data_IF_502274794310
#
_entry.id   IF_502274794310
#
_cell.length_a   1.000
_cell.length_b   1.000
_cell.length_c   1.000
_cell.angle_alpha   90.00
_cell.angle_beta   90.00
_cell.angle_gamma   90.00
#
_symmetry.space_group_name_H-M   'P 1'
#
loop_
_entity.id
_entity.type
_entity.pdbx_description
1 polymer ?
#
# COMPACT_ATOMS: atom_id res chain seq x y z
N UNK A 1 -4.41 -7.69 -1.83
CA UNK A 1 -6.13 -7.59 -1.66
C UNK A 1 -6.62 -6.93 -0.67
N UNK A 2 -6.25 -7.43 0.85
CA UNK A 2 -6.50 -6.94 1.92
C UNK A 2 -6.50 -5.60 2.07
N UNK A 3 -5.77 -4.46 1.54
CA UNK A 3 -5.61 -3.08 1.27
C UNK A 3 -7.15 -2.68 0.82
N UNK A 4 -6.78 -3.21 -0.28
CA UNK A 4 -8.55 -3.03 -1.43
C UNK A 4 -9.65 -2.59 -0.77
N UNK A 5 -9.94 -3.87 0.33
CA UNK A 5 -10.63 -4.21 1.30
C UNK A 5 -11.32 -3.44 2.17
N UNK A 6 -9.82 -3.25 2.92
CA UNK A 6 -10.12 -2.37 4.08
C UNK A 6 -10.31 -0.49 3.69
N UNK A 7 -9.71 -0.24 2.54
CA UNK A 7 -9.74 1.19 1.49
C UNK A 7 -11.37 0.78 1.39
N UNK A 8 -12.14 0.21 0.93
CA UNK A 8 -13.22 -0.07 0.38
C UNK A 8 -14.10 0.38 1.61
N UNK A 9 -13.99 -0.25 2.73
CA UNK A 9 -14.75 -0.28 3.97
C UNK A 9 -14.65 0.94 4.47
N UNK A 10 -13.43 1.81 4.87
CA UNK A 10 -13.10 2.84 5.30
C UNK A 10 -13.81 3.80 4.81
N UNK A 11 -13.61 3.90 3.11
CA UNK A 11 -13.93 4.54 2.60
C UNK A 11 -15.41 4.99 1.59
N UNK A 12 -16.31 3.90 1.74
CA UNK A 12 -17.83 3.81 2.11
C UNK A 12 -18.60 4.05 3.05
N UNK A 13 -18.30 3.74 4.55
CA UNK A 13 -18.32 4.59 5.20
C UNK A 13 -18.31 5.56 5.94
N UNK A 14 -17.11 6.55 5.37
CA UNK A 14 -16.74 7.98 5.99
C UNK A 14 -16.44 8.74 5.18
N UNK A 15 -16.04 8.47 4.30
CA UNK A 15 -16.11 9.25 2.63
C UNK A 15 -17.32 9.39 1.44
N UNK A 16 -18.46 8.86 1.62
CA UNK A 16 -19.53 8.96 0.60
C UNK A 16 -19.47 10.06 -0.31
N UNK A 17 -18.62 10.63 -0.44
CA UNK A 17 -18.95 11.64 -1.91
C UNK A 17 -17.32 11.58 -2.24
N UNK A 18 -16.48 10.63 -2.29
CA UNK A 18 -15.13 10.67 -2.86
C UNK A 18 -15.67 9.88 -4.31
N UNK A 19 -14.84 9.95 -4.87
CA UNK A 19 -15.27 9.85 -6.67
C UNK A 19 -14.37 8.42 -7.16
N UNK A 20 -13.24 8.33 -6.56
CA UNK A 20 -12.77 6.82 -7.02
C UNK A 20 -13.00 5.84 -7.20
N UNK A 21 -13.13 5.54 -8.67
CA UNK A 21 -13.80 4.14 -9.07
C UNK A 21 -13.18 2.87 -8.50
N UNK A 22 -14.34 1.69 -8.26
CA UNK A 22 -13.87 0.51 -7.55
C UNK A 22 -12.60 -0.17 -8.65
N UNK A 23 -12.85 0.04 -9.62
CA UNK A 23 -11.39 -0.24 -10.69
C UNK A 23 -10.22 0.16 -10.74
N UNK A 24 -10.03 1.57 -10.17
CA UNK A 24 -8.46 2.27 -10.14
C UNK A 24 -8.46 2.09 -8.93
N UNK A 25 -9.33 1.38 -7.62
CA UNK A 25 -8.67 1.35 -6.35
C UNK A 25 -8.05 0.21 -6.05
N UNK A 26 -8.85 -0.55 -7.12
CA UNK A 26 -8.33 -2.26 -7.18
C UNK A 26 -7.12 -2.18 -7.74
N UNK A 27 -7.14 -1.49 -8.81
CA UNK A 27 -5.66 -1.70 -9.79
C UNK A 27 -4.42 -1.25 -9.05
N UNK A 28 -4.38 0.10 -8.30
CA UNK A 28 -3.15 0.75 -7.72
C UNK A 28 -3.21 -0.40 -6.26
N UNK A 29 -4.26 -1.51 -5.46
CA UNK A 29 -4.33 -2.04 -4.46
C UNK A 29 -3.70 -3.31 -4.92
N UNK A 30 -3.80 -4.13 -6.31
CA UNK A 30 -2.62 -5.06 -6.87
C UNK A 30 -1.19 -4.37 -7.16
N UNK A 31 -1.00 -3.62 -7.43
CA UNK A 31 0.18 -2.75 -7.96
C UNK A 31 1.37 -2.04 -7.04
N UNK A 32 0.75 -1.38 -5.86
CA UNK A 32 1.62 -0.88 -5.31
C UNK A 32 2.80 -1.43 -4.76
N UNK A 33 2.94 -2.56 -4.12
CA UNK A 33 4.16 -3.36 -3.83
C UNK A 33 4.83 -4.10 -5.13
N UNK A 34 4.33 -3.88 -6.12
CA UNK A 34 5.31 -4.64 -7.45
C UNK A 34 6.66 -4.22 -7.30
N UNK A 35 7.00 -3.05 -7.33
CA UNK A 35 8.32 -3.05 -6.65
C UNK A 35 9.13 -3.76 -5.32
N UNK A 36 8.27 -4.47 -4.72
CA UNK A 36 9.06 -5.48 -3.69
C UNK A 36 9.26 -6.89 -4.31
N UNK A 37 8.87 -6.98 -5.56
CA UNK A 37 8.87 -8.46 -5.88
C UNK A 37 10.33 -8.93 -5.65
N UNK A 38 10.98 -10.20 -6.02
CA UNK A 38 11.91 -10.73 -5.72
C UNK A 38 12.76 -10.44 -7.44
N UNK A 39 11.96 -10.36 -8.22
CA UNK A 39 12.72 -9.89 -9.61
C UNK A 39 12.81 -8.12 -9.90
N UNK A 40 12.23 -7.48 -9.13
CA UNK A 40 12.38 -6.17 -9.33
C UNK A 40 12.57 -5.32 -7.94
N UNK A 41 12.77 -5.94 -6.79
CA UNK A 41 13.87 -5.41 -6.02
C UNK A 41 14.82 -5.23 -6.27
N UNK A 42 15.65 -6.09 -6.94
CA UNK A 42 17.55 -5.51 -7.30
C UNK A 42 17.34 -5.42 -8.29
N UNK A 43 16.45 -5.22 -9.49
CA UNK A 43 16.56 -4.93 -10.70
C UNK A 43 16.75 -3.36 -10.86
N UNK A 44 17.14 -2.48 -10.04
CA UNK A 44 16.83 -1.10 -10.09
C UNK A 44 17.65 -0.51 -8.74
N UNK A 45 18.33 0.83 -8.99
CA UNK A 45 18.63 1.42 -8.00
C UNK A 45 17.49 2.26 -6.81
N UNK A 46 16.48 2.85 -7.76
CA UNK A 46 15.48 3.11 -7.32
C UNK A 46 14.54 2.66 -6.08
N UNK A 47 14.35 3.46 -5.03
CA UNK A 47 13.14 3.21 -4.06
C UNK A 47 12.37 2.25 -5.00
N UNK A 48 11.96 1.33 -4.09
CA UNK A 48 10.90 0.23 -4.43
C UNK A 48 9.75 1.06 -4.80
N UNK A 49 9.08 1.94 -4.11
CA UNK A 49 7.95 2.26 -4.66
C UNK A 49 7.82 3.02 -5.64
N UNK A 50 8.97 3.97 -6.33
CA UNK A 50 9.08 4.88 -7.34
C UNK A 50 9.46 3.91 -8.57
N UNK A 51 10.42 2.95 -8.56
CA UNK A 51 10.19 1.47 -9.50
C UNK A 51 9.13 1.08 -9.66
N UNK A 52 7.79 0.59 -8.26
CA UNK A 52 6.56 -0.07 -8.87
C UNK A 52 6.08 1.03 -9.40
N UNK A 53 5.83 2.32 -9.47
CA UNK A 53 5.45 3.29 -10.26
C UNK A 53 5.98 3.31 -11.71
N UNK A 54 6.69 3.48 -12.16
CA UNK A 54 7.13 3.32 -13.48
C UNK A 54 6.43 2.30 -14.17
N UNK A 55 6.69 0.55 -13.28
CA UNK A 55 6.41 -0.58 -13.84
C UNK A 55 5.12 -0.02 -14.66
N UNK A 56 4.04 -0.02 -13.22
CA UNK A 56 2.98 0.18 -13.27
C UNK A 56 2.57 1.01 -14.11
N UNK A 57 2.36 2.29 -14.16
CA UNK A 57 2.57 3.37 -15.56
C UNK A 57 2.83 2.51 -16.47
N UNK A 58 4.00 2.03 -17.14
CA UNK A 58 4.12 1.56 -18.30
C UNK A 58 3.45 0.30 -18.93
N UNK A 59 2.61 -0.76 -17.30
CA UNK A 59 2.08 -1.78 -17.89
C UNK A 59 0.68 -1.19 -18.18
N UNK A 60 -0.01 -0.49 -17.35
CA UNK A 60 -1.38 0.44 -17.86
C UNK A 60 -1.51 0.84 -18.91
N UNK A 61 -0.36 2.04 -19.49
CA UNK A 61 -0.39 2.50 -21.34
C UNK A 61 0.12 1.58 -21.82
N UNK A 62 0.58 0.08 -21.86
CA UNK A 62 1.07 -0.71 -22.63
C UNK A 62 -0.77 -1.71 -23.26
N UNK A 63 -1.32 -1.38 -21.93
CA UNK A 63 -3.20 -2.21 -21.82
C UNK A 63 -4.07 -0.99 -22.70
N UNK A 64 -3.37 0.16 -22.79
CA UNK A 64 -4.40 1.22 -23.78
C UNK A 64 -5.18 1.90 -22.46
N UNK A 65 -4.97 1.82 -21.00
CA UNK A 65 -5.70 2.36 -19.91
C UNK A 65 -5.70 3.96 -20.14
N UNK A 66 -6.71 4.70 -19.43
CA UNK A 66 -6.57 5.91 -19.58
C UNK A 66 -5.12 6.82 -19.32
N UNK A 67 -4.71 7.83 -20.13
CA UNK A 67 -3.67 8.33 -18.92
C UNK A 67 -3.97 8.97 -17.81
N UNK A 68 -5.24 9.83 -17.55
CA UNK A 68 -5.71 10.26 -16.26
C UNK A 68 -5.62 9.29 -15.13
N UNK A 69 -5.81 7.72 -15.73
CA UNK A 69 -6.41 6.64 -14.43
C UNK A 69 -4.75 5.76 -13.84
N UNK A 70 -3.69 5.56 -15.48
CA UNK A 70 -2.46 5.59 -15.18
C UNK A 70 -1.53 5.94 -14.54
N UNK A 71 -1.86 7.51 -14.87
CA UNK A 71 -0.64 9.07 -13.85
C UNK A 71 -1.35 9.30 -12.51
N UNK A 72 -2.68 8.44 -12.23
CA UNK A 72 -3.09 8.99 -10.62
C UNK A 72 -3.00 7.27 -9.85
N UNK A 73 -2.91 6.20 -10.69
CA UNK A 73 -2.28 5.19 -9.81
C UNK A 73 -0.92 5.23 -9.56
N UNK A 74 0.09 5.72 -11.12
CA UNK A 74 1.46 5.83 -10.81
C UNK A 74 1.89 7.06 -9.13
N UNK A 75 1.29 7.88 -9.18
CA UNK A 75 1.34 9.15 -8.21
C UNK A 75 1.03 8.41 -7.01
N UNK A 76 -0.17 7.62 -7.01
CA UNK A 76 -0.22 6.60 -5.54
C UNK A 76 0.68 5.78 -4.90
N UNK A 77 1.06 5.23 -6.63
CA UNK A 77 2.23 4.21 -5.87
C UNK A 77 3.81 4.84 -5.60
N UNK A 78 3.63 5.94 -5.84
CA UNK A 78 4.92 7.12 -5.46
C UNK A 78 4.96 7.38 -4.03
N UNK A 79 3.31 7.81 -3.88
CA UNK A 79 3.60 8.81 -2.17
C UNK A 79 2.70 7.42 -1.13
N UNK A 80 2.23 6.28 -1.40
CA UNK A 80 1.78 5.05 -0.55
C UNK A 80 2.39 4.91 0.80
N UNK A 81 3.54 5.28 0.74
CA UNK A 81 5.08 5.48 1.72
C UNK A 81 4.72 6.96 2.97
N UNK A 82 4.58 7.82 1.68
CA UNK A 82 4.58 8.84 2.35
C UNK A 82 2.90 9.72 2.85
N UNK A 83 3.42 9.06 4.37
CA UNK A 83 2.38 9.76 5.19
C UNK A 83 2.23 11.17 5.81
N UNK A 84 3.50 11.84 5.03
CA UNK A 84 3.18 13.68 5.36
C UNK A 84 2.64 14.18 6.68
N UNK A 85 3.18 15.18 6.91
CA UNK A 85 1.86 15.90 8.12
C UNK A 85 1.25 17.23 7.49
N UNK A 86 1.84 17.84 6.14
CA UNK A 86 1.53 19.08 5.71
C UNK A 86 1.41 18.86 4.39
N UNK A 87 0.41 19.72 3.36
CA UNK A 87 -0.13 19.69 2.06
C UNK A 87 -1.09 18.75 2.06
N UNK A 88 -1.59 18.32 0.48
CA UNK A 88 -2.21 17.65 0.17
C UNK A 88 -2.03 16.47 -0.72
N UNK A 89 -2.73 15.52 -0.81
CA UNK A 89 -2.99 14.53 -1.14
C UNK A 89 -4.39 13.84 -2.01
N UNK A 90 -4.21 12.75 -3.11
CA UNK A 90 -5.41 12.85 -4.11
C UNK A 90 -6.40 11.92 -2.94
N UNK A 91 -7.56 11.92 -3.32
CA UNK A 91 -8.42 10.74 -2.69
C UNK A 91 -8.22 9.06 -2.57
N UNK A 92 -7.54 9.04 -4.27
CA UNK A 92 -6.87 7.14 -3.90
C UNK A 92 -5.73 7.10 -3.16
N UNK A 93 -5.13 8.19 -3.04
CA UNK A 93 -3.34 7.71 -2.09
C UNK A 93 -4.76 7.98 -0.74
N UNK A 94 -4.76 8.66 -0.15
CA UNK A 94 -5.60 8.32 1.23
C UNK A 94 -6.19 7.18 1.38
N UNK A 95 -7.50 6.66 0.45
CA UNK A 95 -7.75 5.13 0.33
C UNK A 95 -6.64 4.67 0.44
N UNK A 96 -5.58 4.65 -0.22
CA UNK A 96 -5.27 3.43 -0.02
C UNK A 96 -3.84 3.78 1.30
N UNK A 97 -3.60 4.53 1.80
CA UNK A 97 -3.07 5.06 2.71
C UNK A 97 -3.80 4.59 4.21
N UNK A 98 -4.67 4.31 4.25
CA UNK A 98 -5.69 3.63 4.98
C UNK A 98 -5.67 2.21 5.45
N UNK A 99 -5.53 1.59 3.41
CA UNK A 99 -5.68 0.17 3.69
C UNK A 99 -4.24 -0.26 3.63
N UNK A 100 -3.00 0.13 3.63
CA UNK A 100 -1.85 0.30 3.51
C UNK A 100 -1.65 -0.06 5.19
N UNK A 101 -1.57 0.87 6.13
CA UNK A 101 -1.53 1.46 7.51
C UNK A 101 -2.00 0.78 8.14
N UNK A 102 -3.52 -0.15 7.84
CA UNK A 102 -4.29 -0.72 8.52
C UNK A 102 -3.96 -2.30 8.81
N UNK A 103 -3.19 -2.39 7.78
CA UNK A 103 -2.75 -4.10 7.33
C UNK A 103 -1.17 -4.34 7.77
N UNK A 104 -0.66 -3.24 7.55
CA UNK A 104 1.01 -3.12 7.68
C UNK A 104 1.30 -2.50 9.54
N UNK A 105 0.52 -1.69 10.01
CA UNK A 105 0.78 -1.20 11.43
C UNK A 105 -0.61 -0.96 12.23
N UNK A 106 -1.73 -1.41 11.94
CA UNK A 106 -2.76 -1.85 12.55
C UNK A 106 -3.24 -0.10 13.06
N UNK A 107 -3.53 0.69 12.08
CA UNK A 107 -3.48 2.05 12.34
C UNK A 107 -4.83 1.93 11.49
N UNK A 108 -5.93 3.16 12.08
CA UNK A 108 -7.19 3.37 11.55
C UNK A 108 -7.84 2.04 12.13
N UNK A 109 -7.79 0.78 12.29
CA UNK A 109 -8.65 0.23 13.28
C UNK A 109 -10.01 0.36 13.39
N UNK A 110 -10.11 1.75 14.45
CA UNK A 110 -11.19 2.20 14.94
C UNK A 110 -12.61 3.13 13.60
N UNK A 111 -11.75 2.48 12.65
CA UNK A 111 -12.12 3.11 10.68
C UNK A 111 -13.11 1.71 10.78
N UNK A 112 -12.63 1.03 11.05
CA UNK A 112 -13.54 -0.85 10.13
C UNK A 112 -13.81 -1.32 11.49
N UNK A 113 -14.94 -1.84 11.08
CA UNK A 113 -15.36 -2.80 12.20
C UNK A 113 -14.65 -4.48 12.34
N UNK A 114 -14.39 -4.96 13.59
CA UNK A 114 -14.16 -6.34 13.93
C UNK A 114 -14.68 -7.73 13.08
N UNK A 115 -15.61 -7.93 12.74
CA UNK A 115 -16.45 -8.32 12.04
C UNK A 115 -15.37 -8.29 10.25
N UNK A 116 -15.59 -7.46 10.05
CA UNK A 116 -15.08 -7.17 8.66
C UNK A 116 -13.64 -7.39 8.12
N UNK A 117 -12.87 -6.71 9.56
CA UNK A 117 -11.34 -7.22 9.60
C UNK A 117 -10.99 -8.76 9.22
N UNK A 118 -11.99 -9.02 10.41
CA UNK A 118 -11.77 -11.28 10.43
C UNK A 118 -12.40 -11.33 9.08
N UNK A 119 -13.02 -11.14 8.57
CA UNK A 119 -14.03 -11.71 7.07
C UNK A 119 -12.97 -11.46 5.96
N UNK A 120 -12.21 -10.69 6.01
CA UNK A 120 -10.94 -9.65 5.00
C UNK A 120 -10.31 -10.81 5.33
N UNK A 121 -9.53 -10.95 6.38
CA UNK A 121 -8.60 -11.83 6.62
C UNK A 121 -9.05 -13.17 6.50
N UNK A 122 -10.05 -13.51 6.94
CA UNK A 122 -9.91 -15.15 6.41
C UNK A 122 -10.39 -15.49 4.94
N UNK A 123 -10.77 -14.50 4.01
CA UNK A 123 -10.85 -14.52 2.98
C UNK A 123 -9.95 -14.34 2.36
N UNK A 124 -8.60 -13.48 2.40
CA UNK A 124 -7.27 -13.23 2.48
C UNK A 124 -6.27 -13.61 3.25
N UNK A 125 -5.88 -14.61 3.75
CA UNK A 125 -5.07 -14.75 4.75
C UNK A 125 -3.80 -13.83 4.95
N UNK A 126 -3.16 -13.47 6.20
CA UNK A 126 -2.12 -12.97 6.23
C UNK A 126 -0.69 -14.31 5.66
N UNK A 127 -0.61 -15.33 6.17
CA UNK A 127 0.54 -15.97 5.93
C UNK A 127 1.96 -15.75 6.36
N UNK A 128 1.85 -14.97 7.75
CA UNK A 128 2.74 -14.56 8.26
C UNK A 128 3.74 -12.90 7.60
N UNK A 129 2.49 -12.11 6.72
CA UNK A 129 2.49 -11.22 6.64
C UNK A 129 3.78 -10.13 6.83
N UNK A 130 3.58 -9.95 8.47
CA UNK A 130 4.23 -8.94 9.17
C UNK A 130 5.99 -9.55 8.89
N UNK A 131 6.44 -10.72 8.94
CA UNK A 131 7.49 -11.11 9.05
C UNK A 131 8.26 -10.93 7.67
N UNK A 132 7.44 -11.17 6.54
CA UNK A 132 7.40 -11.03 5.14
C UNK A 132 7.49 -9.58 4.81
N UNK A 133 6.76 -8.48 4.92
CA UNK A 133 7.04 -7.19 4.75
C UNK A 133 8.24 -6.84 5.41
N UNK A 134 8.56 -6.89 6.93
CA UNK A 134 9.46 -6.23 7.61
C UNK A 134 10.74 -7.08 6.73
N UNK A 135 10.99 -8.23 6.56
CA UNK A 135 11.77 -8.77 5.50
C UNK A 135 12.01 -7.85 4.28
N UNK A 136 11.04 -7.66 3.68
CA UNK A 136 11.27 -6.86 2.92
C UNK A 136 11.83 -5.43 2.54
N UNK A 137 11.09 -4.82 3.62
CA UNK A 137 11.88 -3.48 4.11
C UNK A 137 13.60 -3.43 4.53
N UNK A 138 13.62 -4.60 5.10
CA UNK A 138 15.32 -4.74 5.16
C UNK A 138 16.00 -4.93 4.02
N UNK A 139 15.44 -5.58 3.05
CA UNK A 139 16.15 -5.97 1.51
C UNK A 139 16.23 -4.98 0.99
N UNK A 140 15.17 -3.87 1.29
CA UNK A 140 15.55 -2.37 0.03
C UNK A 140 16.39 -1.51 0.74
N UNK A 141 15.95 -1.45 2.29
CA UNK A 141 16.98 -0.16 2.95
C UNK A 141 18.97 -0.99 3.08
N UNK A 142 18.56 -2.58 3.17
CA UNK A 142 20.15 -3.21 3.04
C UNK A 142 20.98 -2.98 1.22
N UNK A 143 19.96 -3.06 0.24
CA UNK A 143 20.36 -2.64 -0.65
C UNK A 143 20.61 -1.38 -1.44
N UNK A 144 19.80 -0.30 -0.66
CA UNK A 144 19.56 0.77 -1.47
C UNK A 144 19.59 1.68 0.02
N UNK A 145 20.66 1.92 0.75
CA UNK A 145 20.54 2.90 2.00
C UNK A 145 20.18 4.29 1.73
N UNK A 146 20.05 4.70 0.28
CA UNK A 146 19.50 5.83 -0.09
C UNK A 146 17.87 5.92 0.00
N UNK A 147 17.37 4.81 -0.44
CA UNK A 147 15.64 4.58 -0.59
C UNK A 147 14.92 5.08 0.10
N UNK A 148 13.79 5.63 -0.40
CA UNK A 148 12.24 6.64 0.42
C UNK A 148 12.35 6.04 1.74
N UNK A 149 12.17 4.80 1.81
CA UNK A 149 11.63 4.06 3.13
C UNK A 149 12.63 4.36 3.86
N UNK A 150 13.87 4.68 4.20
CA UNK A 150 14.93 5.06 5.14
C UNK A 150 14.47 6.31 5.59
N UNK A 151 13.48 7.10 5.20
CA UNK A 151 12.94 8.54 5.70
C UNK A 151 11.79 8.09 6.88
N UNK A 152 11.27 6.47 6.84
CA UNK A 152 10.47 6.41 7.91
C UNK A 152 11.06 5.95 9.23
N UNK A 153 10.98 7.08 10.20
CA UNK A 153 12.09 6.46 11.27
C UNK A 153 11.44 5.12 12.21
N UNK A 154 12.57 4.19 12.52
CA UNK A 154 11.83 2.79 12.62
C UNK A 154 10.63 2.47 12.38
N UNK A 155 10.73 2.10 11.06
CA UNK A 155 9.63 1.35 10.17
C UNK A 155 9.48 0.31 10.38
N UNK A 156 10.54 -0.64 10.08
CA UNK A 156 10.20 -1.78 10.49
C UNK A 156 9.81 -2.52 11.76
N UNK A 157 10.27 -1.77 12.78
CA UNK A 157 9.87 -1.98 14.25
C UNK A 157 8.24 -1.80 14.36
N UNK A 158 7.67 -0.48 13.75
CA UNK A 158 6.37 0.03 13.25
C UNK A 158 5.63 -1.34 12.83
N UNK A 159 6.13 -1.68 11.42
CA UNK A 159 5.54 -2.84 11.25
C UNK A 159 5.34 -4.18 12.00
N UNK A 160 6.27 -4.40 12.78
CA UNK A 160 6.66 -5.26 13.52
C UNK A 160 5.92 -5.50 14.93
N UNK A 161 5.71 -4.05 15.05
CA UNK A 161 4.34 -3.68 16.33
C UNK A 161 2.97 -4.00 16.41
N UNK A 162 2.77 -4.34 14.99
CA UNK A 162 1.61 -4.14 14.58
C UNK A 162 0.61 -5.42 15.62
N UNK A 163 0.19 -4.73 16.39
CA UNK A 163 -0.55 -6.05 17.30
C UNK A 163 -1.87 -6.12 17.16
N UNK A 164 -2.68 -4.90 16.64
CA UNK A 164 -4.16 -5.35 15.92
C UNK A 164 -4.08 -6.11 14.94
N UNK A 165 -3.18 -6.44 14.34
CA UNK A 165 -3.07 -8.12 13.38
C UNK A 165 -2.75 -9.00 13.82
N UNK A 166 -2.13 -8.96 14.87
CA UNK A 166 -1.18 -10.03 15.66
C UNK A 166 -1.97 -11.81 15.41
N UNK A 167 -2.86 -11.09 16.28
CA UNK A 167 -3.74 -12.93 16.08
C UNK A 167 -4.13 -13.40 14.64
N UNK A 168 -4.05 -12.48 13.25
CA UNK A 168 -4.45 -12.98 11.81
C UNK A 168 -3.03 -13.26 11.47
N UNK A 169 -1.67 -12.88 11.92
CA UNK A 169 -0.73 -13.36 11.73
C UNK A 169 0.09 -14.75 10.60
#
# INVERSE_FOLDING_TARGET
MRVYYFACAITLSHFPSWTNTPETLLLVCLLHDLGTTPANLPSTHLSFEFHGAFLSLNLLMSLSSHTAQAESIAETIIRHQDLGETGSMTELTAAVHFGTLLDNAGKFVELVDRVTVESVVKAWPREGWTGCFAHVLREEMGRKPWCNSTRIEGFVELVQGNGVMAEFD
#
